data_IF_442145268110
#
_entry.id   IF_442145268110
#
_cell.length_a   1.000
_cell.length_b   1.000
_cell.length_c   1.000
_cell.angle_alpha   90.00
_cell.angle_beta   90.00
_cell.angle_gamma   90.00
#
_symmetry.space_group_name_H-M   'P 1'
#
loop_
_entity.id
_entity.type
_entity.pdbx_description
1 polymer ?
#
# COMPACT_ATOMS: atom_id res chain seq x y z
N UNK A 1 4.78 -28.82 -15.79
CA UNK A 1 5.08 -27.32 -14.57
C UNK A 1 4.54 -26.77 -15.82
N UNK A 2 2.97 -26.38 -15.34
CA UNK A 2 2.59 -25.39 -16.01
C UNK A 2 2.02 -24.24 -14.61
N UNK A 3 2.46 -22.71 -14.77
CA UNK A 3 1.33 -22.45 -14.95
C UNK A 3 1.25 -20.98 -13.04
N UNK A 4 1.56 -20.97 -12.15
CA UNK A 4 1.40 -20.11 -10.93
C UNK A 4 1.59 -18.44 -11.53
N UNK A 5 1.62 -17.68 -12.68
CA UNK A 5 1.76 -16.44 -12.58
C UNK A 5 0.43 -15.90 -12.78
N UNK A 6 -0.95 -15.57 -11.54
CA UNK A 6 -1.51 -15.10 -11.24
C UNK A 6 -1.87 -14.96 -10.34
N UNK A 7 -1.87 -14.26 -9.06
CA UNK A 7 -2.46 -13.50 -8.15
C UNK A 7 -2.09 -12.72 -7.56
N UNK A 8 -1.76 -11.65 -7.88
CA UNK A 8 -1.15 -10.21 -7.47
C UNK A 8 -1.99 -9.36 -7.80
N UNK A 9 -2.94 -9.20 -7.75
CA UNK A 9 -4.00 -8.21 -7.91
C UNK A 9 -4.99 -7.70 -6.79
N UNK A 10 -5.71 -6.94 -6.08
CA UNK A 10 -6.09 -6.27 -5.83
C UNK A 10 -6.05 -6.41 -4.36
N UNK A 11 -5.19 -5.03 -3.62
CA UNK A 11 -5.50 -4.43 -2.63
C UNK A 11 -5.24 -2.92 -3.27
N UNK A 12 -7.04 -2.54 -3.86
CA UNK A 12 -7.65 -1.55 -4.01
C UNK A 12 -7.72 -0.55 -2.35
N UNK A 13 -7.16 0.31 -2.68
CA UNK A 13 -7.34 1.28 -1.47
C UNK A 13 -8.40 2.06 -1.80
N UNK A 14 -9.21 1.80 -1.04
CA UNK A 14 -10.96 2.52 -0.61
C UNK A 14 -10.50 3.55 0.39
N UNK A 15 -9.92 4.64 0.06
CA UNK A 15 -10.18 5.79 0.59
C UNK A 15 -11.24 6.16 0.95
N UNK A 16 -11.82 5.88 2.55
CA UNK A 16 -13.29 6.29 2.67
C UNK A 16 -13.23 8.08 3.25
N UNK A 17 -13.75 8.70 2.68
CA UNK A 17 -13.89 9.92 2.46
C UNK A 17 -14.52 10.91 4.13
N UNK A 18 -14.10 10.44 4.63
CA UNK A 18 -15.20 11.34 5.99
C UNK A 18 -15.38 12.64 5.69
N UNK A 19 -16.58 13.07 5.65
CA UNK A 19 -17.25 14.66 5.40
C UNK A 19 -16.71 15.17 6.32
N UNK A 20 -16.30 16.58 6.09
CA UNK A 20 -16.02 17.60 7.41
C UNK A 20 -17.64 18.33 7.24
N UNK A 21 -17.92 18.78 8.22
CA UNK A 21 -19.00 19.95 7.98
C UNK A 21 -18.75 21.32 7.69
N UNK A 22 -19.16 21.80 6.13
CA UNK A 22 -19.39 23.00 5.46
C UNK A 22 -19.41 24.17 7.07
N UNK A 23 -18.59 24.86 7.31
CA UNK A 23 -19.05 26.27 7.74
C UNK A 23 -19.11 27.21 7.04
N UNK A 24 -19.83 28.13 6.87
CA UNK A 24 -20.42 29.54 6.08
C UNK A 24 -19.55 30.59 5.83
N UNK A 25 -18.56 30.98 4.31
CA UNK A 25 -18.08 31.58 3.95
C UNK A 25 -18.71 33.12 4.38
N UNK A 26 -17.89 34.05 4.64
CA UNK A 26 -18.10 35.41 4.93
C UNK A 26 -17.52 36.16 3.37
N UNK A 27 -18.14 36.72 2.59
CA UNK A 27 -17.52 37.15 1.23
C UNK A 27 -16.66 38.42 1.78
N UNK A 28 -15.72 38.76 1.20
CA UNK A 28 -14.99 40.20 1.22
C UNK A 28 -14.41 40.51 -0.51
N UNK A 29 -14.78 41.06 -1.10
CA UNK A 29 -14.30 41.94 -2.44
C UNK A 29 -12.85 42.33 -1.92
N UNK A 30 -12.03 41.94 -2.54
CA UNK A 30 -10.52 43.34 -3.25
C UNK A 30 -9.87 42.04 -4.26
N UNK A 31 -9.69 43.31 -5.36
CA UNK A 31 -9.66 43.30 -6.82
C UNK A 31 -8.17 42.45 -6.36
N UNK A 32 -7.46 41.95 -7.71
CA UNK A 32 -5.87 41.44 -7.38
C UNK A 32 -4.79 42.35 -8.53
N UNK A 33 -3.97 42.70 -8.34
CA UNK A 33 -3.13 43.47 -9.22
C UNK A 33 -2.20 42.55 -10.31
N UNK A 34 -2.22 43.15 -11.36
CA UNK A 34 -1.75 42.46 -12.65
C UNK A 34 -0.57 42.21 -12.43
N UNK A 35 0.39 40.98 -12.89
CA UNK A 35 1.58 40.76 -13.16
C UNK A 35 2.71 39.88 -12.83
N UNK A 36 2.68 39.14 -13.60
CA UNK A 36 3.93 37.78 -14.02
C UNK A 36 3.43 36.40 -14.16
N UNK A 37 3.72 36.65 -15.79
CA UNK A 37 3.42 35.24 -16.63
C UNK A 37 4.46 34.02 -15.84
N UNK A 38 4.18 33.49 -15.48
CA UNK A 38 5.40 32.14 -14.73
C UNK A 38 4.72 31.44 -16.48
N UNK A 39 5.12 30.49 -17.51
CA UNK A 39 4.75 29.65 -17.81
C UNK A 39 4.10 28.45 -17.23
N UNK A 40 2.60 27.66 -18.14
CA UNK A 40 2.46 26.65 -16.76
C UNK A 40 3.27 25.50 -17.17
N UNK A 41 4.13 24.48 -15.92
CA UNK A 41 4.56 23.24 -16.40
C UNK A 41 3.68 22.30 -17.15
N UNK A 42 4.07 22.32 -18.27
CA UNK A 42 3.48 21.54 -19.53
C UNK A 42 4.09 19.77 -19.50
N UNK A 43 3.30 18.83 -19.72
CA UNK A 43 4.07 17.69 -19.82
C UNK A 43 5.26 18.04 -20.91
N UNK A 44 6.54 18.02 -19.73
CA UNK A 44 7.48 17.77 -20.42
C UNK A 44 7.60 16.92 -20.94
N UNK A 45 7.85 16.19 -22.38
CA UNK A 45 8.86 14.92 -22.62
C UNK A 45 9.32 15.07 -22.09
N UNK A 46 10.08 13.91 -21.14
CA UNK A 46 11.29 14.10 -20.62
C UNK A 46 12.58 14.60 -21.29
N UNK A 47 13.90 14.99 -20.78
CA UNK A 47 15.15 15.38 -21.47
C UNK A 47 15.65 13.89 -21.60
N UNK A 48 16.24 13.71 -22.88
CA UNK A 48 16.97 12.68 -23.57
C UNK A 48 18.01 11.21 -22.20
N UNK A 49 18.22 12.12 -21.16
CA UNK A 49 19.18 11.54 -19.99
C UNK A 49 18.17 11.39 -18.85
N UNK A 50 17.57 11.39 -18.77
CA UNK A 50 16.70 11.86 -17.32
C UNK A 50 16.09 9.64 -17.21
N UNK A 51 16.32 9.23 -15.95
CA UNK A 51 15.98 7.42 -16.15
C UNK A 51 14.49 7.77 -16.16
N UNK A 52 13.87 6.93 -16.47
CA UNK A 52 12.60 7.26 -16.81
C UNK A 52 11.74 5.29 -16.05
N UNK A 53 10.74 5.57 -16.09
CA UNK A 53 9.81 4.06 -15.40
C UNK A 53 8.87 3.91 -16.61
N UNK A 54 8.46 2.92 -17.53
CA UNK A 54 7.27 2.39 -18.26
C UNK A 54 6.28 1.82 -17.82
N UNK A 55 5.16 2.40 -17.23
CA UNK A 55 3.70 1.82 -16.61
C UNK A 55 2.94 1.38 -17.71
N UNK A 56 2.33 -0.07 -17.35
CA UNK A 56 1.21 -0.14 -17.95
C UNK A 56 0.20 0.13 -16.78
N UNK A 57 -0.93 1.12 -17.40
CA UNK A 57 -2.17 1.36 -16.68
C UNK A 57 -3.27 1.51 -17.28
N UNK A 58 -4.31 0.93 -17.34
CA UNK A 58 -5.32 1.08 -18.06
C UNK A 58 -5.41 0.34 -19.66
N UNK A 59 -4.54 -0.21 -19.67
CA UNK A 59 -4.09 -0.87 -21.18
C UNK A 59 -3.21 -0.03 -22.08
N UNK A 60 -2.20 1.31 -21.47
CA UNK A 60 -1.58 2.23 -22.22
C UNK A 60 -0.21 1.67 -21.17
N UNK A 61 0.52 2.43 -22.47
CA UNK A 61 1.74 2.48 -21.48
C UNK A 61 2.46 3.81 -21.65
N UNK A 62 2.43 4.17 -20.32
CA UNK A 62 2.92 6.10 -19.38
C UNK A 62 4.29 5.72 -19.51
N UNK A 63 5.06 6.57 -19.46
CA UNK A 63 6.55 6.59 -19.58
C UNK A 63 6.69 8.02 -18.88
N UNK A 64 6.99 7.89 -17.48
CA UNK A 64 7.54 9.18 -16.44
C UNK A 64 8.92 9.45 -15.79
N UNK A 65 8.88 10.34 -15.91
CA UNK A 65 10.62 10.42 -14.80
C UNK A 65 10.07 9.50 -14.07
N UNK A 66 11.98 9.14 -12.74
CA UNK A 66 11.31 8.46 -11.86
C UNK A 66 11.08 9.58 -10.97
N UNK A 67 11.65 10.67 -10.73
CA UNK A 67 11.20 11.88 -9.94
C UNK A 67 9.25 12.17 -10.11
N UNK A 68 8.96 12.25 -11.14
CA UNK A 68 7.95 12.27 -11.58
C UNK A 68 6.57 11.22 -10.95
N UNK A 69 6.79 10.04 -11.25
CA UNK A 69 6.48 8.58 -10.74
C UNK A 69 6.75 8.61 -9.27
N UNK A 70 7.53 8.96 -8.43
CA UNK A 70 7.91 8.84 -7.08
C UNK A 70 7.28 10.08 -6.27
N UNK A 71 6.85 11.24 -7.08
CA UNK A 71 5.82 12.36 -6.35
C UNK A 71 4.75 11.64 -6.77
N UNK A 72 3.99 11.29 -7.81
CA UNK A 72 2.44 10.69 -7.96
C UNK A 72 2.60 9.54 -7.35
N UNK A 73 3.55 8.50 -6.91
CA UNK A 73 3.53 7.45 -5.49
C UNK A 73 3.21 7.65 -4.55
N UNK A 74 3.69 8.74 -3.97
CA UNK A 74 3.72 9.40 -2.80
C UNK A 74 2.65 9.71 -2.48
N UNK A 75 1.99 10.75 -3.31
CA UNK A 75 0.74 11.30 -3.36
C UNK A 75 -0.53 10.18 -3.30
N UNK A 76 -0.33 9.01 -3.92
CA UNK A 76 -0.87 8.17 -3.88
C UNK A 76 -1.07 7.29 -2.54
N UNK A 77 0.35 6.85 -2.23
CA UNK A 77 0.30 5.85 -0.99
C UNK A 77 -0.07 6.41 0.28
N UNK A 78 0.83 7.72 0.52
CA UNK A 78 0.54 8.10 1.36
C UNK A 78 -0.23 9.52 2.00
N UNK A 79 -0.81 10.27 3.07
CA UNK A 79 -1.48 11.03 3.24
C UNK A 79 0.22 12.47 3.32
N UNK A 80 -0.45 13.57 2.55
CA UNK A 80 0.77 14.52 2.45
C UNK A 80 1.58 15.14 3.68
N UNK A 81 0.43 15.33 4.87
CA UNK A 81 0.73 15.59 5.88
C UNK A 81 1.79 14.65 6.96
N UNK A 82 1.94 13.53 6.61
CA UNK A 82 2.72 12.74 7.50
C UNK A 82 4.02 13.25 7.50
N UNK A 83 4.99 12.83 8.11
CA UNK A 83 6.47 13.61 8.15
C UNK A 83 7.35 13.47 7.14
N UNK A 84 8.23 14.44 7.21
CA UNK A 84 9.03 14.64 5.97
C UNK A 84 10.01 13.25 5.85
N UNK A 85 10.71 12.65 6.98
CA UNK A 85 11.53 11.27 7.20
C UNK A 85 10.39 10.49 6.47
N UNK A 86 9.45 9.96 7.09
CA UNK A 86 7.75 9.12 6.76
C UNK A 86 8.19 8.91 5.20
N UNK A 87 7.89 10.27 4.68
CA UNK A 87 8.01 10.51 3.09
C UNK A 87 9.22 9.91 2.69
N UNK A 88 10.43 10.54 3.13
CA UNK A 88 11.57 10.21 2.45
C UNK A 88 11.63 8.47 2.15
N UNK A 89 11.29 8.42 4.03
CA UNK A 89 11.31 6.21 3.88
C UNK A 89 10.76 5.97 2.88
N UNK A 90 9.42 6.32 2.53
CA UNK A 90 8.71 6.12 1.66
C UNK A 90 8.89 5.60 -0.14
N UNK A 91 9.64 7.28 -0.32
CA UNK A 91 10.22 7.37 -1.93
C UNK A 91 11.43 6.27 -2.34
N UNK A 92 12.29 5.65 -1.09
CA UNK A 92 13.46 5.10 -1.01
C UNK A 92 12.89 3.38 -1.30
N UNK A 93 12.07 3.25 -0.71
CA UNK A 93 11.21 1.83 -0.27
C UNK A 93 10.77 1.41 -2.16
N UNK A 94 9.40 2.75 -2.02
CA UNK A 94 8.83 2.79 -3.75
C UNK A 94 10.04 2.76 -4.56
N UNK A 95 10.95 3.45 -4.88
CA UNK A 95 11.87 3.29 -5.70
C UNK A 95 12.76 1.60 -5.99
N UNK A 96 12.82 1.51 -4.56
CA UNK A 96 13.14 0.48 -4.43
C UNK A 96 12.75 -1.17 -4.92
N UNK A 97 11.48 -1.06 -5.10
CA UNK A 97 10.22 -2.03 -5.19
C UNK A 97 10.05 -1.78 -6.73
N UNK A 98 9.56 -1.09 -7.25
CA UNK A 98 9.70 -1.03 -8.62
C UNK A 98 10.79 -0.58 -9.58
N UNK A 99 12.37 0.14 -9.41
CA UNK A 99 13.19 -0.48 -9.91
C UNK A 99 13.63 -1.88 -9.58
N UNK A 100 13.24 -2.51 -8.97
CA UNK A 100 13.61 -4.13 -8.80
C UNK A 100 12.91 -4.76 -9.91
N UNK A 101 11.01 -4.17 -9.74
CA UNK A 101 10.41 -4.95 -10.93
C UNK A 101 11.14 -4.69 -12.42
N UNK A 102 11.16 -3.49 -12.46
CA UNK A 102 12.54 -2.79 -13.75
C UNK A 102 13.40 -3.77 -14.48
N UNK A 103 14.11 -4.00 -13.29
CA UNK A 103 15.58 -5.12 -13.42
C UNK A 103 15.32 -6.41 -14.01
N UNK A 104 14.25 -7.10 -13.38
CA UNK A 104 13.33 -8.28 -13.48
C UNK A 104 12.86 -8.37 -14.90
N UNK A 105 12.28 -7.20 -15.24
CA UNK A 105 11.62 -7.06 -16.21
C UNK A 105 12.73 -7.12 -17.50
N UNK A 106 13.84 -5.78 -17.80
CA UNK A 106 14.81 -6.13 -18.08
C UNK A 106 15.55 -7.84 -18.65
N UNK A 107 15.81 -8.40 -17.58
CA UNK A 107 16.16 -9.70 -17.37
C UNK A 107 15.03 -10.63 -18.17
N UNK A 108 14.20 -10.70 -17.95
CA UNK A 108 12.96 -11.40 -18.21
C UNK A 108 11.61 -10.75 -18.94
N UNK A 109 11.79 -10.13 -20.18
CA UNK A 109 10.96 -9.02 -20.87
C UNK A 109 9.40 -10.34 -20.87
N UNK A 110 8.19 -9.49 -20.30
CA UNK A 110 6.86 -10.38 -20.61
C UNK A 110 6.17 -9.61 -21.61
N UNK A 111 5.94 -10.23 -22.67
CA UNK A 111 4.83 -9.58 -23.65
C UNK A 111 3.57 -8.80 -23.27
N UNK A 112 2.96 -9.15 -22.09
CA UNK A 112 1.91 -8.78 -21.46
C UNK A 112 2.24 -7.71 -21.20
N UNK A 113 3.35 -7.32 -20.94
CA UNK A 113 3.39 -6.00 -20.48
C UNK A 113 3.80 -4.74 -21.30
N UNK A 114 3.72 -5.01 -22.70
CA UNK A 114 3.92 -4.34 -24.16
C UNK A 114 5.22 -3.33 -23.92
N UNK A 115 5.98 -4.15 -23.31
CA UNK A 115 7.34 -3.27 -23.11
C UNK A 115 7.39 -2.23 -21.78
N UNK A 116 6.29 -2.49 -20.91
CA UNK A 116 6.54 -1.65 -19.77
C UNK A 116 7.20 -2.44 -18.53
N UNK A 117 7.84 -1.58 -17.57
CA UNK A 117 8.29 -2.21 -17.19
C UNK A 117 7.86 -2.84 -15.35
N UNK A 118 6.39 -2.32 -15.77
CA UNK A 118 5.76 -3.02 -14.68
C UNK A 118 3.94 -2.64 -14.49
N UNK A 119 3.29 -3.29 -14.28
CA UNK A 119 1.70 -3.09 -14.21
C UNK A 119 1.31 -2.13 -12.52
N UNK A 120 0.28 -0.90 -12.92
CA UNK A 120 0.20 -0.24 -11.59
C UNK A 120 -1.25 -1.58 -10.82
N UNK A 121 -1.34 -1.16 -9.64
CA UNK A 121 -2.44 -1.89 -8.42
C UNK A 121 -3.39 -1.08 -9.16
N UNK A 122 -3.77 0.39 -9.28
CA UNK A 122 -4.58 0.80 -9.44
C UNK A 122 -4.60 1.30 -11.37
N UNK A 123 -5.94 0.71 -12.03
CA UNK A 123 -5.67 1.06 -13.50
C UNK A 123 -5.42 2.70 -13.72
N UNK A 124 -6.24 3.28 -12.71
CA UNK A 124 -6.36 4.96 -13.05
C UNK A 124 -5.23 5.43 -12.52
N UNK A 125 -4.05 5.04 -11.60
CA UNK A 125 -2.55 5.76 -11.89
C UNK A 125 -1.64 5.50 -12.85
N UNK A 126 -1.10 6.80 -13.05
CA UNK A 126 -0.62 7.81 -12.47
C UNK A 126 -1.55 8.81 -12.67
N UNK A 127 -2.56 8.50 -13.83
CA UNK A 127 -3.16 9.88 -14.24
C UNK A 127 -3.72 10.75 -13.46
N UNK A 128 -4.44 10.02 -12.20
CA UNK A 128 -5.41 10.75 -11.43
C UNK A 128 -4.84 11.13 -10.28
N UNK A 129 -2.82 11.07 -10.44
CA UNK A 129 -2.02 11.76 -9.40
C UNK A 129 -1.01 12.98 -9.97
N UNK A 130 -1.59 13.03 -11.16
CA UNK A 130 -1.12 14.23 -12.07
C UNK A 130 -1.70 15.44 -11.53
N UNK A 131 -0.49 16.77 -11.87
CA UNK A 131 -1.13 18.11 -11.01
C UNK A 131 -2.25 18.42 -11.24
N UNK A 132 -2.97 18.50 -12.45
CA UNK A 132 -4.40 18.97 -11.94
C UNK A 132 -5.32 18.02 -11.04
N UNK A 133 -5.56 16.59 -11.06
CA UNK A 133 -6.31 16.23 -10.04
C UNK A 133 -5.40 16.07 -8.85
N UNK A 134 -4.14 16.63 -8.42
CA UNK A 134 -3.63 16.67 -7.30
C UNK A 134 -3.71 18.10 -6.91
N UNK A 135 -4.39 19.48 -7.64
CA UNK A 135 -4.56 20.65 -7.24
C UNK A 135 -6.24 20.27 -6.99
N UNK A 136 -7.06 19.60 -7.55
CA UNK A 136 -8.58 19.34 -7.09
C UNK A 136 -8.29 18.68 -5.93
N UNK A 137 -7.49 17.65 -5.59
CA UNK A 137 -7.99 16.68 -4.67
C UNK A 137 -7.22 17.38 -2.89
N UNK A 138 -6.51 18.44 -3.31
CA UNK A 138 -5.69 19.08 -2.47
C UNK A 138 -6.35 20.53 -1.78
N UNK A 139 -6.77 21.53 -2.94
CA UNK A 139 -7.16 22.67 -2.92
C UNK A 139 -6.23 23.44 -2.90
N UNK A 140 -6.94 24.25 -1.41
CA UNK A 140 -6.09 25.56 -0.67
C UNK A 140 -4.50 24.74 -0.21
N UNK A 141 -4.58 23.33 -0.11
CA UNK A 141 -2.89 22.84 0.50
C UNK A 141 -2.34 22.56 -0.90
N UNK A 142 -2.66 22.65 -1.68
CA UNK A 142 -1.43 21.97 -3.22
C UNK A 142 -0.25 22.47 -3.14
N UNK A 143 -0.10 23.78 -3.46
CA UNK A 143 1.07 24.02 -2.92
C UNK A 143 2.06 23.64 -1.52
N UNK A 144 1.54 23.63 -0.54
CA UNK A 144 2.20 22.95 0.66
C UNK A 144 2.32 21.99 0.13
N UNK A 145 1.49 21.01 0.12
CA UNK A 145 1.79 19.35 0.15
C UNK A 145 2.39 18.71 -1.52
N UNK A 146 2.41 19.54 -2.55
CA UNK A 146 3.13 19.52 -3.52
C UNK A 146 4.48 19.72 -3.61
N UNK A 147 5.09 21.00 -3.04
CA UNK A 147 6.56 20.98 -2.06
C UNK A 147 6.90 20.15 -1.33
N UNK A 148 6.12 19.39 -0.26
CA UNK A 148 7.09 18.68 0.70
C UNK A 148 6.92 17.97 -0.10
N UNK A 149 6.29 17.17 -0.95
CA UNK A 149 6.49 15.83 -2.05
C UNK A 149 7.49 15.91 -2.58
N UNK A 150 7.49 16.87 -3.15
CA UNK A 150 8.73 17.34 -3.98
C UNK A 150 10.08 17.28 -3.20
N UNK A 151 10.45 17.77 -2.12
CA UNK A 151 11.25 18.28 -1.34
C UNK A 151 11.88 16.75 -0.66
N UNK A 152 11.13 15.79 -0.29
CA UNK A 152 11.36 14.73 0.00
C UNK A 152 11.85 13.69 -0.93
N UNK A 153 11.27 13.30 -2.17
CA UNK A 153 11.58 12.94 -3.11
C UNK A 153 12.89 13.37 -3.76
N UNK A 154 12.99 14.61 -4.08
CA UNK A 154 14.49 15.08 -4.17
C UNK A 154 16.03 14.82 -3.52
N UNK A 155 15.40 14.68 -1.96
CA UNK A 155 16.54 14.26 -1.26
C UNK A 155 16.69 13.07 -1.49
N UNK A 156 16.33 12.25 -2.05
CA UNK A 156 16.52 10.48 -1.52
C UNK A 156 16.56 9.66 -3.18
N UNK A 157 16.09 10.97 -4.35
CA UNK A 157 15.93 9.90 -5.76
C UNK A 157 17.49 9.23 -5.62
N UNK A 158 16.90 8.00 -6.64
CA UNK A 158 18.19 6.99 -6.76
C UNK A 158 18.67 6.45 -5.80
N UNK A 159 18.24 6.96 -4.79
CA UNK A 159 18.60 6.05 -3.08
C UNK A 159 17.66 4.32 -3.75
N UNK A 160 18.47 3.34 -3.22
CA UNK A 160 17.40 1.97 -3.02
C UNK A 160 18.38 1.19 -2.12
N UNK A 161 17.54 0.26 -1.78
CA UNK A 161 17.91 -0.72 -0.64
C UNK A 161 18.41 -2.21 -1.71
N UNK A 162 19.67 -2.55 -0.89
CA UNK A 162 20.01 -4.14 -1.14
C UNK A 162 19.66 -4.70 -0.29
N UNK A 163 19.81 -6.16 -0.50
CA UNK A 163 20.40 -7.47 0.34
C UNK A 163 21.42 -7.95 -0.61
N UNK A 164 22.70 -8.34 0.29
CA UNK A 164 23.86 -9.21 -0.09
C UNK A 164 24.06 -8.12 -1.58
N UNK A 165 23.90 -7.17 -2.19
CA UNK A 165 24.26 -6.81 -3.20
C UNK A 165 22.93 -6.45 -4.53
N UNK A 166 21.96 -7.43 -4.08
CA UNK A 166 20.60 -7.22 -5.22
C UNK A 166 19.34 -6.57 -4.37
N UNK A 167 18.78 -5.95 -5.54
CA UNK A 167 17.50 -4.71 -4.87
C UNK A 167 16.55 -6.36 -4.40
N UNK A 168 16.41 -5.59 -2.97
CA UNK A 168 15.40 -6.13 -2.56
C UNK A 168 14.00 -5.91 -2.88
N UNK A 169 12.82 -6.91 -2.88
CA UNK A 169 11.15 -6.30 -2.64
C UNK A 169 11.13 -5.76 -1.84
N UNK A 170 11.04 -4.30 -1.33
CA UNK A 170 10.63 -3.37 -0.74
C UNK A 170 9.08 -3.28 -0.50
N UNK A 171 8.59 -4.04 0.31
CA UNK A 171 7.22 -3.92 0.41
C UNK A 171 6.85 -3.26 1.61
N UNK A 172 5.68 -2.41 1.52
CA UNK A 172 5.25 -1.40 2.46
C UNK A 172 3.72 -1.47 2.40
N UNK A 173 2.97 -1.00 3.22
CA UNK A 173 1.72 -1.30 3.78
C UNK A 173 0.77 -0.50 4.26
N UNK A 174 0.14 0.23 4.59
CA UNK A 174 -1.01 0.98 5.43
C UNK A 174 -0.52 1.01 6.67
N UNK A 175 -1.21 0.06 7.65
CA UNK A 175 -1.21 0.19 9.07
C UNK A 175 -1.27 -1.32 9.59
N UNK A 176 -0.05 -1.94 10.57
CA UNK A 176 0.28 -2.95 11.27
C UNK A 176 -0.90 -2.98 12.53
N UNK A 177 -1.10 -4.32 12.58
CA UNK A 177 -1.41 -5.15 13.94
C UNK A 177 -0.62 -5.05 15.18
N UNK A 178 0.62 -3.69 14.93
CA UNK A 178 1.16 -3.69 15.99
C UNK A 178 2.69 -4.32 16.03
N UNK A 179 2.30 -5.75 15.17
CA UNK A 179 3.58 -5.62 14.49
C UNK A 179 3.33 -6.08 12.81
N UNK A 180 4.59 -6.28 12.40
CA UNK A 180 4.91 -6.60 10.99
C UNK A 180 4.79 -8.30 11.00
N UNK A 181 4.52 -8.58 9.63
CA UNK A 181 4.30 -10.24 9.67
C UNK A 181 5.69 -10.41 8.23
N UNK A 182 5.96 -11.51 8.60
CA UNK A 182 7.03 -12.47 7.45
C UNK A 182 6.36 -12.38 6.37
N UNK A 183 7.10 -12.62 5.36
CA UNK A 183 6.80 -12.56 4.30
C UNK A 183 6.66 -14.75 4.04
N UNK A 184 7.37 -14.83 4.61
CA UNK A 184 6.91 -16.80 4.67
C UNK A 184 5.69 -16.88 5.23
N UNK A 185 5.11 -16.27 6.47
CA UNK A 185 3.64 -16.12 6.61
C UNK A 185 2.68 -15.97 6.14
N UNK A 186 2.96 -14.81 4.77
CA UNK A 186 1.64 -14.22 3.79
C UNK A 186 1.79 -14.98 2.74
N UNK A 187 3.09 -15.01 2.41
CA UNK A 187 3.61 -15.52 0.48
C UNK A 187 4.25 -16.87 0.62
N UNK A 188 4.60 -17.56 1.38
CA UNK A 188 5.07 -18.92 1.60
C UNK A 188 6.19 -18.76 1.31
N UNK A 189 7.37 -18.00 0.99
CA UNK A 189 8.29 -17.42 0.57
C UNK A 189 8.95 -16.67 1.63
N UNK A 190 10.35 -17.35 2.57
CA UNK A 190 11.15 -16.76 3.38
C UNK A 190 11.99 -15.66 2.31
N UNK A 191 12.21 -14.35 3.35
CA UNK A 191 12.79 -13.21 2.44
C UNK A 191 13.57 -12.70 3.81
N UNK A 192 15.19 -12.81 3.63
CA UNK A 192 15.74 -12.68 5.52
C UNK A 192 15.01 -11.09 6.22
N UNK A 193 15.36 -10.02 4.55
CA UNK A 193 14.90 -8.89 4.88
C UNK A 193 13.85 -8.56 5.12
N UNK A 194 12.71 -9.27 5.61
CA UNK A 194 11.38 -8.79 5.46
C UNK A 194 10.70 -9.82 6.44
N UNK A 195 11.44 -9.50 8.36
CA UNK A 195 11.37 -10.03 9.44
C UNK A 195 9.73 -9.47 9.71
N UNK A 196 9.08 -10.26 11.03
CA UNK A 196 8.92 -9.57 11.98
C UNK A 196 9.17 -8.29 12.72
N UNK A 197 8.69 -6.92 13.17
CA UNK A 197 9.25 -6.40 13.47
C UNK A 197 8.14 -5.48 14.59
N UNK A 198 8.13 -5.48 15.49
CA UNK A 198 7.06 -4.60 16.21
C UNK A 198 7.10 -2.88 16.04
N UNK A 199 5.65 -3.12 16.12
CA UNK A 199 5.51 -1.41 15.31
C UNK A 199 4.07 -0.83 16.12
N UNK A 200 5.03 -0.52 17.45
CA UNK A 200 3.59 -0.17 18.29
C UNK A 200 2.73 1.18 18.52
N UNK A 201 3.44 2.18 17.72
CA UNK A 201 3.09 3.17 16.93
C UNK A 201 1.75 3.11 16.55
N UNK A 202 1.16 2.21 15.81
CA UNK A 202 0.27 2.01 14.92
C UNK A 202 -1.09 1.35 15.60
N UNK A 203 -0.84 1.28 16.68
CA UNK A 203 -1.95 0.94 17.63
C UNK A 203 -3.02 2.35 18.25
N UNK A 204 -2.24 3.49 17.75
CA UNK A 204 -2.54 4.66 17.80
C UNK A 204 -3.17 5.64 17.06
N UNK A 205 -3.25 5.04 15.56
CA UNK A 205 -4.11 5.12 14.97
C UNK A 205 -5.56 5.13 15.06
N UNK A 206 -6.69 6.32 14.48
CA UNK A 206 -7.66 6.45 14.82
C UNK A 206 -8.27 4.63 13.78
N UNK A 207 -8.00 4.38 12.87
CA UNK A 207 -8.10 3.36 12.00
C UNK A 207 -7.55 1.87 12.49
N UNK A 208 -6.83 1.77 13.61
CA UNK A 208 -6.56 1.00 13.66
C UNK A 208 -6.88 -0.42 13.97
N UNK A 209 -8.35 -0.44 14.36
CA UNK A 209 -9.27 -1.21 14.85
C UNK A 209 -10.83 -1.44 13.96
N UNK A 210 -11.28 -1.88 13.31
CA UNK A 210 -12.60 -1.42 12.76
C UNK A 210 -13.55 -3.03 12.78
N UNK A 211 -14.72 -3.12 12.70
CA UNK A 211 -15.45 -4.18 12.78
C UNK A 211 -16.46 -3.75 11.57
N UNK A 212 -16.50 -5.07 10.72
CA UNK A 212 -17.36 -5.52 9.54
C UNK A 212 -18.01 -6.34 9.80
N UNK A 213 -19.51 -6.21 9.59
CA UNK A 213 -20.77 -7.01 9.51
C UNK A 213 -21.15 -7.37 8.62
N UNK A 214 -20.97 -8.88 8.43
CA UNK A 214 -21.57 -9.51 6.71
C UNK A 214 -22.38 -10.69 6.85
N UNK A 215 -23.48 -10.67 6.50
CA UNK A 215 -24.56 -11.72 6.90
C UNK A 215 -24.47 -12.87 6.26
N UNK A 216 -24.90 -14.21 6.88
CA UNK A 216 -24.16 -15.65 6.56
C UNK A 216 -24.45 -15.92 4.92
N UNK A 217 -25.50 -15.11 4.08
CA UNK A 217 -25.41 -15.51 2.67
C UNK A 217 -23.81 -15.12 1.99
N UNK A 218 -23.87 -13.44 2.42
CA UNK A 218 -22.60 -12.66 1.37
C UNK A 218 -21.24 -13.68 1.66
N UNK A 219 -20.98 -13.97 3.82
CA UNK A 219 -19.59 -15.15 4.19
C UNK A 219 -19.89 -16.45 3.25
N UNK A 220 -21.29 -16.53 3.45
CA UNK A 220 -21.30 -18.17 2.68
C UNK A 220 -20.88 -18.06 1.16
N UNK A 221 -21.72 -17.03 0.24
CA UNK A 221 -21.57 -16.74 -1.55
C UNK A 221 -19.81 -16.30 -1.12
N UNK A 222 -18.95 -15.88 -0.45
CA UNK A 222 -17.62 -15.30 -1.22
C UNK A 222 -16.68 -16.86 -0.77
N UNK A 223 -17.35 -17.15 0.67
CA UNK A 223 -16.32 -18.83 0.64
C UNK A 223 -16.24 -19.64 -0.19
N UNK A 224 -17.11 -20.07 -0.69
CA UNK A 224 -17.47 -20.86 -1.50
C UNK A 224 -17.09 -20.45 -3.07
N UNK A 225 -16.80 -19.17 -3.30
CA UNK A 225 -16.11 -18.64 -4.26
C UNK A 225 -14.87 -18.81 -4.32
N UNK A 226 -14.23 -18.59 -3.34
CA UNK A 226 -12.85 -18.23 -2.95
C UNK A 226 -11.83 -19.90 -2.23
N UNK A 227 -13.11 -20.74 -2.13
CA UNK A 227 -12.95 -22.28 -1.50
C UNK A 227 -13.74 -23.42 -2.16
N UNK A 228 -13.87 -23.72 -3.74
CA UNK A 228 -14.84 -24.22 -4.04
C UNK A 228 -15.11 -25.77 -3.95
N UNK A 229 -13.82 -26.27 -2.90
CA UNK A 229 -13.92 -27.68 -2.48
C UNK A 229 -14.52 -27.67 -0.84
N UNK A 230 -14.57 -26.59 -0.64
CA UNK A 230 -15.10 -26.40 0.71
C UNK A 230 -16.93 -26.84 1.13
N UNK A 231 -17.43 -27.32 2.12
CA UNK A 231 -18.78 -27.64 2.46
C UNK A 231 -18.92 -26.65 4.13
N UNK A 232 -20.19 -26.03 3.35
CA UNK A 232 -20.66 -24.75 3.98
C UNK A 232 -21.89 -25.41 4.14
N UNK A 233 -22.39 -25.81 5.05
CA UNK A 233 -23.59 -26.23 5.51
C UNK A 233 -24.44 -25.62 6.12
N UNK A 234 -25.76 -25.84 6.93
CA UNK A 234 -26.18 -25.21 7.01
C UNK A 234 -26.11 -24.29 8.57
N UNK A 235 -25.31 -24.80 8.84
CA UNK A 235 -25.44 -24.29 10.62
C UNK A 235 -23.93 -23.59 10.45
N UNK A 236 -24.04 -21.88 10.33
CA UNK A 236 -23.09 -21.11 9.52
C UNK A 236 -22.18 -20.54 10.90
N UNK A 237 -22.27 -20.74 12.01
CA UNK A 237 -21.54 -20.99 13.46
C UNK A 237 -20.20 -22.25 13.46
N UNK A 238 -20.54 -23.02 12.14
CA UNK A 238 -19.60 -24.18 11.82
C UNK A 238 -18.74 -23.62 10.91
N UNK A 239 -18.86 -22.90 9.75
CA UNK A 239 -18.16 -22.46 8.91
C UNK A 239 -16.41 -22.17 9.06
N UNK A 240 -16.28 -21.34 9.62
CA UNK A 240 -15.06 -20.89 10.24
C UNK A 240 -14.78 -21.16 11.17
N UNK A 241 -13.67 -21.77 11.77
CA UNK A 241 -13.35 -22.52 13.34
C UNK A 241 -11.58 -22.49 13.28
N UNK A 242 -11.19 -22.86 14.55
CA UNK A 242 -10.18 -23.18 14.74
C UNK A 242 -8.61 -21.78 14.20
N UNK A 243 -8.63 -20.88 14.29
CA UNK A 243 -7.75 -20.05 13.74
C UNK A 243 -6.58 -20.31 14.24
N UNK A 244 -5.60 -20.39 13.75
CA UNK A 244 -3.80 -19.97 14.22
C UNK A 244 -3.29 -18.98 14.08
N UNK A 245 -2.61 -18.51 14.50
CA UNK A 245 -1.92 -17.37 14.81
C UNK A 245 -0.51 -17.43 14.89
N UNK A 246 -0.10 -16.47 14.05
CA UNK A 246 1.41 -15.75 13.81
C UNK A 246 1.84 -15.48 15.22
N UNK A 247 3.51 -15.40 14.95
CA UNK A 247 3.70 -14.68 15.95
C UNK A 247 3.27 -12.81 15.93
N UNK A 248 2.96 -12.33 14.68
CA UNK A 248 2.68 -11.12 14.85
C UNK A 248 1.12 -10.81 15.37
N UNK A 249 0.25 -12.28 15.44
CA UNK A 249 -0.89 -11.42 15.60
C UNK A 249 -2.12 -11.57 14.65
N UNK A 250 -1.43 -12.25 13.33
CA UNK A 250 -2.41 -12.38 12.36
C UNK A 250 -3.01 -13.33 12.18
N UNK A 251 -4.05 -13.81 11.59
CA UNK A 251 -4.38 -15.35 11.19
C UNK A 251 -3.55 -15.87 10.22
N UNK A 252 -3.01 -16.76 10.39
CA UNK A 252 -1.92 -17.88 9.78
C UNK A 252 -3.07 -18.66 9.28
N UNK A 253 -3.49 -19.58 9.60
CA UNK A 253 -4.01 -20.38 8.83
C UNK A 253 -5.61 -20.71 9.98
N UNK A 254 -6.49 -21.00 9.45
CA UNK A 254 -8.25 -21.30 9.76
C UNK A 254 -8.80 -22.61 9.20
N UNK A 255 -9.76 -23.41 9.63
CA UNK A 255 -10.72 -23.99 9.23
C UNK A 255 -11.65 -23.31 8.52
N UNK A 256 -12.09 -23.06 7.34
CA UNK A 256 -13.06 -22.92 6.55
C UNK A 256 -14.19 -24.21 5.44
N UNK A 257 -15.42 -23.93 6.05
CA UNK A 257 -16.16 -25.47 5.42
C UNK A 257 -15.51 -26.55 5.65
N UNK A 258 -14.76 -27.12 6.45
CA UNK A 258 -13.39 -28.07 7.01
C UNK A 258 -12.43 -28.25 5.95
N UNK A 259 -11.86 -26.98 5.18
CA UNK A 259 -10.31 -27.33 5.14
C UNK A 259 -9.77 -26.42 5.82
N UNK A 260 -8.57 -26.78 5.67
CA UNK A 260 -7.41 -25.62 6.46
C UNK A 260 -7.16 -24.54 4.98
N UNK A 261 -7.53 -23.28 5.18
CA UNK A 261 -7.07 -22.21 4.49
C UNK A 261 -6.12 -21.27 5.25
N UNK A 262 -5.32 -20.06 4.39
CA UNK A 262 -4.38 -18.94 4.65
C UNK A 262 -5.35 -17.96 5.12
N UNK A 263 -5.35 -17.70 6.35
CA UNK A 263 -6.42 -16.26 6.79
C UNK A 263 -5.95 -14.96 5.74
N UNK A 264 -5.22 -14.73 5.11
CA UNK A 264 -5.06 -14.14 4.06
C UNK A 264 -6.18 -14.69 2.94
N UNK A 265 -5.95 -15.66 2.62
CA UNK A 265 -6.92 -16.07 1.28
C UNK A 265 -8.66 -15.60 2.00
N UNK A 266 -8.90 -15.89 3.05
CA UNK A 266 -10.54 -15.59 3.68
C UNK A 266 -10.61 -13.71 4.03
N UNK A 267 -9.10 -13.35 4.20
CA UNK A 267 -9.00 -11.65 4.18
C UNK A 267 -9.24 -11.12 2.43
N UNK A 268 -8.98 -12.20 1.47
CA UNK A 268 -9.32 -11.15 -0.07
C UNK A 268 -10.72 -11.76 -0.39
N UNK A 269 -11.10 -12.78 0.07
CA UNK A 269 -12.73 -13.16 0.12
C UNK A 269 -13.47 -12.37 0.43
N UNK A 270 -13.36 -12.14 2.01
CA UNK A 270 -14.71 -11.30 2.48
C UNK A 270 -13.99 -10.15 2.03
N UNK A 271 -13.18 -9.32 1.77
CA UNK A 271 -12.79 -8.04 1.57
C UNK A 271 -11.69 -7.39 2.99
N UNK A 272 -11.56 -8.15 3.77
CA UNK A 272 -11.25 -7.28 4.56
C UNK A 272 -9.78 -6.46 4.82
N UNK A 273 -9.50 -5.92 5.90
CA UNK A 273 -8.83 -4.95 6.00
C UNK A 273 -7.57 -5.62 6.24
N UNK A 274 -7.19 -6.31 6.52
CA UNK A 274 -5.99 -7.15 7.01
C UNK A 274 -6.87 -8.81 7.62
N UNK A 275 -5.12 -9.29 7.74
CA UNK A 275 -5.47 -11.06 7.99
C UNK A 275 -5.22 -11.24 9.47
N UNK A 276 -5.06 -10.07 10.51
CA UNK A 276 -5.69 -9.85 11.45
C UNK A 276 -7.08 -9.53 12.21
N UNK A 277 -7.85 -10.22 12.11
CA UNK A 277 -9.03 -10.41 12.41
C UNK A 277 -9.14 -11.78 13.16
N UNK A 278 -10.31 -11.41 14.33
CA UNK A 278 -11.29 -12.48 15.01
C UNK A 278 -12.66 -12.12 14.77
N UNK A 279 -13.41 -13.41 14.95
CA UNK A 279 -14.67 -13.38 14.39
C UNK A 279 -15.51 -13.79 15.00
N UNK A 280 -17.06 -13.35 15.16
CA UNK A 280 -18.14 -14.23 16.22
C UNK A 280 -19.32 -14.35 15.03
N UNK A 281 -20.44 -15.20 15.35
CA UNK A 281 -21.62 -15.41 14.30
C UNK A 281 -22.31 -15.26 15.29
N UNK A 282 -23.64 -14.20 14.79
CA UNK A 282 -25.01 -13.31 15.55
C UNK A 282 -25.67 -14.46 15.33
N UNK A 283 -26.65 -15.49 15.84
CA UNK A 283 -27.24 -16.20 15.60
C UNK A 283 -29.02 -15.09 15.23
N UNK A 284 -28.91 -14.49 16.34
CA UNK A 284 -30.49 -13.05 16.44
C UNK A 284 -30.33 -12.64 14.66
N UNK A 285 -29.05 -12.21 14.07
CA UNK A 285 -29.14 -11.21 13.22
C UNK A 285 -28.51 -12.29 11.99
N UNK A 286 -28.19 -13.04 12.34
CA UNK A 286 -27.75 -14.06 10.91
C UNK A 286 -26.93 -13.79 9.89
N UNK A 287 -25.40 -13.49 10.99
CA UNK A 287 -24.25 -12.59 10.53
C UNK A 287 -23.08 -12.79 10.98
N UNK A 288 -22.06 -12.39 10.76
CA UNK A 288 -20.89 -12.57 11.31
C UNK A 288 -20.30 -11.18 11.89
N UNK A 289 -19.82 -10.94 12.50
CA UNK A 289 -18.82 -10.23 13.34
C UNK A 289 -18.32 -9.86 12.81
N UNK A 290 -16.86 -9.45 12.09
CA UNK A 290 -15.43 -9.51 11.82
C UNK A 290 -14.53 -8.30 13.16
N UNK A 291 -13.85 -8.28 13.79
CA UNK A 291 -12.77 -7.24 14.53
C UNK A 291 -11.57 -7.39 13.68
N UNK A 292 -11.24 -6.26 13.20
CA UNK A 292 -9.72 -6.20 12.34
C UNK A 292 -9.31 -5.23 12.60
N UNK A 293 -7.96 -5.69 12.81
CA UNK A 293 -6.47 -4.63 13.28
C UNK A 293 -5.96 -4.71 11.93
N UNK A 294 -5.90 -3.72 12.12
CA UNK A 294 -4.36 -2.70 10.90
C UNK A 294 -4.72 -2.85 9.31
N UNK A 295 -4.14 -2.36 8.37
CA UNK A 295 -4.52 -2.25 7.23
C UNK A 295 -3.77 -2.72 5.91
N UNK A 296 -3.80 -3.69 5.20
CA UNK A 296 -2.87 -3.85 4.08
C UNK A 296 -2.55 -5.44 4.35
N UNK A 297 -0.80 -5.88 3.65
CA UNK A 297 -0.87 -7.28 3.70
C UNK A 297 0.58 -7.35 4.98
N UNK A 298 0.73 -6.46 5.89
CA UNK A 298 1.37 -6.56 6.88
C UNK A 298 3.32 -6.54 6.67
N UNK A 299 3.59 -7.14 5.58
CA UNK A 299 4.97 -7.37 5.38
C UNK A 299 5.31 -6.12 5.05
N UNK A 300 6.87 -5.88 5.83
CA UNK A 300 7.94 -5.09 5.45
C UNK A 300 7.17 -3.37 6.36
N UNK A 301 7.61 -2.09 5.62
CA UNK A 301 7.52 -1.40 6.36
C UNK A 301 5.72 -0.56 6.29
N UNK A 302 5.25 -0.17 7.69
CA UNK A 302 3.93 0.23 7.94
C UNK A 302 4.24 1.72 7.50
N UNK A 303 2.93 2.22 6.70
CA UNK A 303 3.38 3.70 6.60
C UNK A 303 3.02 4.45 7.98
N UNK A 304 2.19 4.37 8.00
CA UNK A 304 1.20 4.86 9.70
C UNK A 304 2.76 4.69 10.78
N UNK A 305 3.30 3.25 10.94
CA UNK A 305 4.53 3.02 11.82
C UNK A 305 5.72 3.95 11.98
N UNK A 306 6.34 4.40 9.87
CA UNK A 306 7.38 5.04 10.03
C UNK A 306 6.89 6.66 9.58
N UNK A 307 5.56 7.27 9.81
CA UNK A 307 5.23 8.52 10.51
C UNK A 307 5.28 8.54 11.82
N UNK A 308 5.09 7.34 12.86
CA UNK A 308 5.24 7.66 14.01
C UNK A 308 6.47 7.58 14.35
N UNK A 309 7.30 6.99 13.98
CA UNK A 309 9.13 7.15 14.46
C UNK A 309 9.49 8.35 13.86
N UNK A 310 9.09 8.31 12.40
CA UNK A 310 10.09 9.93 12.34
C UNK A 310 9.31 10.90 13.44
N UNK A 311 7.99 11.20 13.45
CA UNK A 311 8.11 11.82 14.85
C UNK A 311 8.54 12.12 16.17
N UNK A 312 8.92 10.66 16.72
CA UNK A 312 9.90 10.62 17.60
C UNK A 312 11.46 10.21 17.37
N UNK A 313 12.13 11.08 16.16
CA UNK A 313 12.93 11.80 15.81
C UNK A 313 13.79 10.95 15.01
N UNK A 314 13.25 9.98 14.33
CA UNK A 314 14.05 9.10 13.12
C UNK A 314 13.98 9.39 12.13
N UNK A 315 15.30 9.49 11.30
CA UNK A 315 15.70 10.04 10.53
C UNK A 315 14.99 8.44 9.26
N UNK A 316 14.80 9.38 7.90
CA UNK A 316 14.20 7.96 7.28
C UNK A 316 15.57 6.96 7.12
N UNK A 317 16.52 6.82 7.04
CA UNK A 317 17.76 5.57 7.01
C UNK A 317 17.47 4.96 8.16
N UNK A 318 16.69 5.22 9.11
CA UNK A 318 17.14 4.47 10.20
C UNK A 318 15.68 3.50 10.40
N UNK A 319 14.81 4.67 9.56
CA UNK A 319 13.13 4.06 10.04
C UNK A 319 13.10 2.66 8.65
N UNK A 320 14.13 2.78 7.47
CA UNK A 320 14.07 1.23 6.68
C UNK A 320 14.76 0.49 6.97
N UNK A 321 16.25 1.03 8.13
CA UNK A 321 16.87 -0.24 8.70
C UNK A 321 15.62 -0.55 9.82
N UNK A 322 14.74 0.08 10.14
CA UNK A 322 14.01 -0.64 11.55
C UNK A 322 13.16 -1.71 10.81
N UNK A 323 12.22 -1.06 9.45
CA UNK A 323 11.62 -2.52 8.66
C UNK A 323 11.83 -3.40 8.11
N UNK A 324 13.72 -2.65 7.35
CA UNK A 324 14.62 -4.19 6.67
C UNK A 324 15.36 -4.72 7.27
N UNK A 325 15.62 -6.03 7.18
CA UNK A 325 16.56 -6.35 8.48
C UNK A 325 17.74 -6.41 7.30
N UNK A 326 19.03 -6.16 7.73
CA UNK A 326 20.78 -6.26 7.26
C UNK A 326 20.72 -5.71 5.91
N UNK A 327 19.50 -4.60 5.30
CA UNK A 327 19.61 -4.19 4.37
C UNK A 327 20.94 -3.15 3.94
N UNK A 328 21.40 -2.71 2.77
CA UNK A 328 22.50 -1.65 2.72
C UNK A 328 21.37 -0.66 1.99
N UNK A 329 21.70 0.58 2.43
CA UNK A 329 20.83 1.72 1.75
C UNK A 329 22.64 2.25 0.86
N UNK A 330 22.18 2.05 -0.81
CA UNK A 330 23.06 3.04 -1.82
C UNK A 330 22.48 3.91 -2.04
N UNK A 331 23.45 4.55 -2.79
CA UNK A 331 23.32 6.19 -2.86
C UNK A 331 23.68 6.56 -4.26
N UNK A 332 23.52 7.43 -5.08
CA UNK A 332 23.68 7.33 -6.36
C UNK A 332 25.10 7.98 -6.11
N UNK A 333 25.60 7.62 -7.23
CA UNK A 333 27.66 8.18 -7.34
C UNK A 333 27.31 9.49 -7.50
#
# INVERSE_FOLDING_TARGET
>A
MKGYIALFVTGALVLLLIPLPALPRRASDTTPPTGSSVPPPGSSVPAADEATFRILAGGTVVTLTEREFLIRTLAFEMPAAYHSEALKAQAVAAYTYYGRQRLLRQKAPDPALQGADFVTPDEKFPAQYDEAALRQRWGGQYETYYKKLCAAVDAVLGQHMTYQGEWIDACYFALSCGSTESAAVVWGKELPYLQPVASPGDRLSPGFETTVTLSAAEVRAALTKAFPDAAFGESPEEWLKDPQLSAAGTVATLTAGGQSVRGTAVRAALGLRSAAFTFTYGYKDNAFQFTVRGYGHGVGMSQYGADYLARQGYGYEEILHYYYTDVTLEKPQ
#
